data_IF_370675251781
#
_entry.id   IF_370675251781
#
_cell.length_a   1.000
_cell.length_b   1.000
_cell.length_c   1.000
_cell.angle_alpha   90.00
_cell.angle_beta   90.00
_cell.angle_gamma   90.00
#
_symmetry.space_group_name_H-M   'P 1'
#
loop_
_entity.id
_entity.type
_entity.pdbx_description
1 polymer ?
#
# COMPACT_ATOMS: atom_id res chain seq x y z
N UNK A 1 7.81 23.68 -4.28
CA UNK A 1 8.63 21.98 -4.42
C UNK A 1 6.44 21.12 -4.19
N UNK A 2 6.26 20.57 -5.40
CA UNK A 2 5.21 19.40 -5.66
C UNK A 2 5.37 18.90 -4.29
N UNK A 3 4.19 18.63 -3.71
CA UNK A 3 4.23 17.56 -2.55
C UNK A 3 3.73 16.09 -3.51
N UNK A 4 4.56 15.09 -3.68
CA UNK A 4 4.19 13.86 -4.40
C UNK A 4 2.85 13.06 -3.42
N UNK A 5 1.95 12.78 -3.90
CA UNK A 5 1.01 12.18 -3.73
C UNK A 5 1.20 10.49 -3.09
N UNK A 6 1.06 10.38 -1.78
CA UNK A 6 1.17 8.76 -1.65
C UNK A 6 0.67 7.78 -2.88
N UNK A 7 -0.38 8.11 -3.84
CA UNK A 7 -0.74 7.35 -4.85
C UNK A 7 -0.25 7.07 -5.98
N UNK A 8 0.53 8.43 -6.14
CA UNK A 8 1.05 8.60 -7.41
C UNK A 8 2.09 7.60 -7.46
N UNK A 9 2.81 7.68 -5.96
CA UNK A 9 4.32 6.71 -6.06
C UNK A 9 3.68 5.26 -6.17
N UNK A 10 2.46 4.93 -5.57
CA UNK A 10 1.76 3.62 -5.63
C UNK A 10 1.55 3.02 -6.58
N UNK A 11 1.13 3.63 -7.53
CA UNK A 11 0.20 3.55 -8.69
C UNK A 11 1.40 3.19 -9.77
N UNK A 12 2.25 3.76 -8.85
CA UNK A 12 4.00 3.37 -10.56
C UNK A 12 4.45 2.15 -9.70
N UNK A 13 4.70 1.70 -8.69
CA UNK A 13 4.99 0.54 -7.83
C UNK A 13 4.19 -0.53 -8.57
N UNK A 14 3.02 -0.55 -8.04
CA UNK A 14 1.84 -1.30 -8.33
C UNK A 14 1.86 -1.54 -10.03
N UNK A 15 1.68 -1.01 -10.86
CA UNK A 15 1.99 -0.96 -12.56
C UNK A 15 3.19 -1.86 -12.31
N UNK A 16 4.29 -1.79 -12.52
CA UNK A 16 6.00 -2.03 -12.65
C UNK A 16 5.63 -3.85 -12.29
N UNK A 17 5.18 -4.02 -10.79
CA UNK A 17 5.10 -5.15 -9.74
C UNK A 17 3.66 -6.09 -11.06
N UNK A 18 2.75 -5.43 -11.14
CA UNK A 18 1.82 -5.87 -12.17
C UNK A 18 2.83 -6.39 -13.71
N UNK A 19 3.58 -5.69 -14.19
CA UNK A 19 4.24 -6.02 -15.45
C UNK A 19 5.11 -7.22 -15.20
N UNK A 20 5.17 -7.25 -14.17
CA UNK A 20 6.26 -8.76 -13.59
C UNK A 20 4.95 -9.71 -13.25
N UNK A 21 4.29 -9.79 -13.01
CA UNK A 21 3.40 -10.87 -12.49
C UNK A 21 2.43 -11.24 -13.42
N UNK A 22 2.23 -10.56 -14.37
CA UNK A 22 1.67 -10.98 -15.56
C UNK A 22 2.80 -12.39 -16.58
N UNK A 23 1.86 -12.87 -17.05
CA UNK A 23 0.48 -12.76 -17.68
C UNK A 23 -0.30 -14.11 -16.31
N UNK A 24 0.04 -14.55 -15.23
CA UNK A 24 -0.29 -15.53 -14.15
C UNK A 24 -1.60 -14.37 -13.21
N UNK A 25 -1.20 -13.19 -12.71
CA UNK A 25 -1.82 -13.04 -12.22
C UNK A 25 -2.50 -11.68 -12.54
N UNK A 26 -3.82 -11.26 -12.70
CA UNK A 26 -3.98 -9.48 -12.61
C UNK A 26 -4.57 -9.24 -11.48
N UNK A 27 -4.47 -7.15 -11.38
CA UNK A 27 -4.94 -7.00 -10.33
C UNK A 27 -6.71 -7.19 -10.15
N UNK A 28 -6.92 -6.49 -8.78
CA UNK A 28 -8.39 -6.94 -8.08
C UNK A 28 -8.59 -5.54 -8.49
N UNK A 29 -9.10 -4.77 -9.36
CA UNK A 29 -9.63 -3.44 -9.34
C UNK A 29 -10.86 -2.87 -8.27
N UNK A 30 -11.39 -3.93 -7.14
CA UNK A 30 -12.06 -3.61 -6.19
C UNK A 30 -11.30 -3.14 -5.36
N UNK A 31 -10.00 -4.03 -5.06
CA UNK A 31 -8.90 -3.51 -3.74
C UNK A 31 -8.27 -2.50 -4.35
N UNK A 32 -7.79 -2.39 -5.72
CA UNK A 32 -7.09 -1.46 -6.31
C UNK A 32 -7.22 0.18 -5.62
N UNK A 33 -8.55 0.02 -5.87
CA UNK A 33 -9.66 1.29 -5.54
C UNK A 33 -9.36 1.55 -3.69
N UNK A 34 -9.58 0.87 -3.53
CA UNK A 34 -9.78 0.73 -2.01
C UNK A 34 -8.23 0.97 -1.41
N UNK A 35 -7.25 0.83 -1.80
CA UNK A 35 -6.09 1.40 -1.89
C UNK A 35 -5.61 2.66 -2.16
N UNK A 36 -6.25 3.00 -3.09
CA UNK A 36 -6.28 4.53 -3.51
C UNK A 36 -6.74 5.50 -2.55
N UNK A 37 -7.99 4.44 -2.03
CA UNK A 37 -8.55 5.53 -0.25
C UNK A 37 -7.47 5.64 0.58
N UNK A 38 -7.05 4.29 0.40
CA UNK A 38 -5.64 4.61 1.78
C UNK A 38 -4.82 5.44 1.64
N UNK A 39 -4.35 5.27 0.48
CA UNK A 39 -3.40 6.38 0.48
C UNK A 39 -3.91 8.31 0.76
N UNK A 40 -5.11 8.18 0.59
CA UNK A 40 -5.61 9.70 0.89
C UNK A 40 -5.64 9.72 2.40
N UNK A 41 -5.85 8.56 3.01
CA UNK A 41 -5.57 8.62 4.30
C UNK A 41 -4.25 9.02 5.04
N UNK A 42 -3.17 8.44 3.83
CA UNK A 42 -1.76 8.21 4.68
C UNK A 42 -1.20 9.87 4.39
N UNK A 43 -1.56 10.37 2.75
CA UNK A 43 -1.14 11.53 2.80
C UNK A 43 -2.02 12.76 3.87
N UNK A 44 -2.92 12.53 4.34
CA UNK A 44 -3.54 13.08 5.55
C UNK A 44 -2.48 13.52 6.49
N UNK A 45 -2.13 11.72 6.61
CA UNK A 45 -0.74 11.84 7.99
C UNK A 45 0.22 12.39 7.37
N UNK A 46 0.77 12.48 6.36
CA UNK A 46 1.64 13.14 5.96
C UNK A 46 1.96 14.64 6.17
N UNK A 47 0.31 15.18 5.81
CA UNK A 47 0.44 16.75 6.34
C UNK A 47 0.31 16.90 7.41
N UNK A 48 -0.56 16.11 8.26
CA UNK A 48 -0.12 16.76 9.52
C UNK A 48 0.97 16.25 10.54
N UNK A 49 1.94 15.01 10.03
CA UNK A 49 2.77 14.53 11.01
C UNK A 49 4.50 15.29 9.51
N UNK A 50 4.11 16.24 8.98
CA UNK A 50 5.01 16.64 8.20
C UNK A 50 6.04 15.80 7.64
N UNK A 51 5.55 14.62 6.75
CA UNK A 51 6.64 13.54 6.44
C UNK A 51 7.03 13.67 4.99
N UNK A 52 8.56 13.77 5.22
CA UNK A 52 9.89 14.22 4.19
C UNK A 52 9.67 13.10 3.34
N UNK A 53 9.30 11.49 3.48
CA UNK A 53 9.22 10.67 2.40
C UNK A 53 8.25 9.81 2.42
N UNK A 54 8.04 9.09 0.84
CA UNK A 54 7.34 7.29 0.98
C UNK A 54 8.26 6.82 0.41
N UNK A 55 8.08 5.56 0.73
CA UNK A 55 8.43 4.21 0.26
C UNK A 55 7.58 3.00 0.14
N UNK A 56 7.60 2.73 -1.11
CA UNK A 56 6.09 1.73 -1.56
C UNK A 56 7.04 0.51 -1.90
N UNK A 57 6.64 -0.96 -1.76
CA UNK A 57 7.21 -1.63 -1.83
C UNK A 57 5.81 -3.00 -1.93
N UNK A 58 6.51 -3.96 -2.74
CA UNK A 58 5.29 -5.19 -3.35
C UNK A 58 5.88 -6.33 -3.02
N UNK A 59 5.44 -7.20 -1.92
CA UNK A 59 6.04 -8.32 -1.72
C UNK A 59 5.79 -8.85 -2.75
N UNK A 60 7.20 -9.90 -3.46
CA UNK A 60 6.53 -10.63 -4.66
C UNK A 60 6.04 -12.06 -3.99
N UNK A 61 5.97 -12.61 -3.00
CA UNK A 61 5.81 -14.13 -2.84
C UNK A 61 4.19 -13.72 -1.91
N UNK A 62 3.61 -13.06 -1.33
CA UNK A 62 2.45 -12.72 -1.07
C UNK A 62 1.40 -12.05 -1.32
N UNK A 63 2.57 -11.16 -2.61
CA UNK A 63 2.06 -9.72 -3.34
C UNK A 63 0.71 -9.04 -2.38
N UNK A 64 1.32 -8.53 -1.14
CA UNK A 64 1.25 -7.38 -0.17
C UNK A 64 1.92 -6.26 -0.99
N UNK A 65 1.22 -5.68 -0.39
CA UNK A 65 1.64 -3.71 -1.00
C UNK A 65 2.34 -3.13 0.58
N UNK A 66 3.13 -2.47 0.93
CA UNK A 66 4.30 -2.09 2.08
C UNK A 66 4.22 -0.47 1.78
N UNK A 67 3.67 0.04 2.49
CA UNK A 67 3.49 1.82 2.22
C UNK A 67 4.19 2.63 3.48
N UNK A 68 5.58 2.45 3.55
CA UNK A 68 6.32 3.22 4.92
C UNK A 68 6.40 4.88 4.49
N UNK A 69 6.47 5.27 5.85
CA UNK A 69 5.95 6.94 5.78
C UNK A 69 6.94 7.27 6.39
N UNK A 70 7.66 8.53 6.00
CA UNK A 70 9.11 8.70 7.10
C UNK A 70 8.44 10.45 7.69
N UNK A 71 8.47 10.20 8.94
CA UNK A 71 7.48 11.52 10.14
C UNK A 71 8.76 11.75 11.15
N UNK A 72 8.87 13.15 11.73
CA UNK A 72 10.05 13.19 12.58
C UNK A 72 9.26 12.70 13.73
N UNK A 73 7.93 12.48 14.16
CA UNK A 73 7.20 12.55 15.22
C UNK A 73 6.19 12.04 15.26
N UNK A 74 5.24 11.27 15.47
CA UNK A 74 4.01 11.38 15.89
C UNK A 74 3.30 11.19 17.21
N UNK A 75 2.07 11.85 17.57
CA UNK A 75 1.71 12.23 18.61
C UNK A 75 0.64 12.11 18.39
N UNK A 76 -0.68 11.26 18.76
CA UNK A 76 -1.88 11.16 18.80
C UNK A 76 -2.70 11.00 20.28
N UNK A 77 -3.17 12.34 20.43
CA UNK A 77 -3.75 12.18 21.91
C UNK A 77 -5.42 12.25 21.78
N UNK A 78 -5.98 12.20 20.70
CA UNK A 78 -7.49 12.27 20.53
C UNK A 78 -7.62 10.54 20.63
N UNK A 79 -9.22 10.04 21.04
CA UNK A 79 -9.28 8.68 20.95
C UNK A 79 -9.71 8.35 19.73
N UNK A 80 -10.69 9.24 18.70
CA UNK A 80 -11.03 8.61 17.57
C UNK A 80 -9.48 9.61 16.66
N UNK A 81 -9.16 8.72 15.84
CA UNK A 81 -8.55 9.39 15.11
C UNK A 81 -8.10 8.59 13.52
N UNK A 82 -8.16 9.15 12.11
CA UNK A 82 -8.07 8.66 11.45
C UNK A 82 -7.00 7.41 11.07
N UNK A 83 -5.59 8.01 12.04
CA UNK A 83 -4.79 6.88 12.06
C UNK A 83 -5.30 5.33 12.80
N UNK A 84 -6.04 5.10 13.38
CA UNK A 84 -6.66 4.13 14.19
C UNK A 84 -7.73 3.18 12.99
N UNK A 85 -7.82 4.15 12.26
CA UNK A 85 -8.88 3.50 10.92
C UNK A 85 -8.09 2.86 10.40
N UNK A 86 -6.87 3.19 9.97
CA UNK A 86 -5.93 3.35 8.93
C UNK A 86 -5.00 2.04 9.02
N UNK A 87 -4.58 1.86 10.41
CA UNK A 87 -3.86 0.69 11.45
C UNK A 87 -5.06 -0.56 11.30
N UNK A 88 -6.42 -0.33 11.45
CA UNK A 88 -7.43 -1.92 11.23
C UNK A 88 -7.46 -1.96 9.90
N UNK A 89 -7.41 -1.93 9.15
CA UNK A 89 -7.46 -1.89 7.34
C UNK A 89 -6.07 -2.38 7.30
N UNK A 90 -4.67 -2.37 7.93
CA UNK A 90 -3.89 -3.03 7.30
C UNK A 90 -3.97 -4.85 7.85
N UNK A 91 -3.01 -5.55 6.95
CA UNK A 91 -2.62 -6.94 7.60
C UNK A 91 -1.47 -6.89 8.70
N UNK A 92 -0.80 -5.87 8.44
CA UNK A 92 0.34 -5.80 9.58
C UNK A 92 1.08 -3.79 9.67
N UNK A 93 1.12 -3.89 10.55
CA UNK A 93 1.62 -2.52 11.46
C UNK A 93 2.66 -2.62 11.79
N UNK A 94 3.41 -1.59 11.92
CA UNK A 94 4.80 -1.51 12.62
C UNK A 94 5.59 -0.37 12.33
N UNK A 95 6.59 0.20 12.97
CA UNK A 95 7.23 1.13 13.27
C UNK A 95 8.77 0.79 13.31
N UNK A 96 9.77 1.59 12.88
CA UNK A 96 11.50 1.63 12.95
C UNK A 96 12.00 3.13 13.08
N UNK A 97 13.40 3.01 13.62
CA UNK A 97 14.14 4.38 13.07
C UNK A 97 14.86 4.21 11.66
N UNK A 98 14.76 5.47 11.23
CA UNK A 98 15.50 5.35 9.85
C UNK A 98 16.55 6.45 10.13
N UNK A 99 17.71 6.34 9.63
CA UNK A 99 19.32 6.57 9.93
C UNK A 99 19.45 7.33 10.57
N UNK A 100 18.90 8.25 10.21
CA UNK A 100 19.01 9.93 10.62
C UNK A 100 18.28 9.78 11.94
N UNK A 101 17.19 8.98 12.80
CA UNK A 101 16.43 9.22 13.73
C UNK A 101 14.81 9.71 14.09
N UNK A 102 14.74 9.62 12.70
CA UNK A 102 13.17 9.94 11.98
C UNK A 102 12.48 8.85 12.77
N UNK A 103 11.40 8.88 12.63
CA UNK A 103 10.21 7.75 12.32
C UNK A 103 9.99 7.59 11.50
N UNK A 104 10.29 6.13 10.89
CA UNK A 104 9.21 5.49 9.95
C UNK A 104 8.23 4.17 10.18
N UNK A 105 7.15 5.08 9.66
CA UNK A 105 5.78 4.39 10.32
C UNK A 105 5.47 3.17 8.87
N UNK A 106 5.30 2.10 9.20
CA UNK A 106 4.84 0.65 7.95
C UNK A 106 3.84 0.44 8.11
N UNK A 107 2.80 0.40 6.79
CA UNK A 107 1.27 0.07 6.93
C UNK A 107 1.73 -1.19 5.51
N UNK A 108 0.98 -2.31 5.94
CA UNK A 108 1.18 -3.70 4.62
C UNK A 108 -0.34 -4.06 4.44
N UNK A 109 -0.62 -3.20 3.65
CA UNK A 109 -2.31 -3.93 3.05
C UNK A 109 -2.33 -5.15 2.24
N UNK A 110 -3.49 -5.68 2.47
CA UNK A 110 -4.09 -6.89 1.81
C UNK A 110 -3.20 -7.46 -0.09
N UNK A 111 -2.96 -8.19 -0.37
CA UNK A 111 -2.95 -9.03 -1.80
C UNK A 111 -3.83 -8.18 -2.63
N UNK A 112 -3.12 -7.07 -3.70
CA UNK A 112 -4.00 -6.86 -4.30
C UNK A 112 -3.90 -7.87 -5.43
N UNK A 113 -3.18 -8.22 -6.16
CA UNK A 113 -3.55 -9.36 -7.39
C UNK A 113 -4.20 -10.79 -6.94
N UNK A 114 -4.94 -11.34 -7.71
CA UNK A 114 -5.62 -12.69 -8.13
C UNK A 114 -4.68 -13.82 -9.02
N UNK A 115 -4.62 -15.17 -8.45
CA UNK A 115 -4.12 -15.89 -9.71
C UNK A 115 -5.72 -16.00 -11.05
N UNK A 116 -5.05 -15.13 -12.64
CA UNK A 116 -5.81 -15.39 -13.13
C UNK A 116 -6.36 -16.96 -13.19
N UNK A 117 -7.27 -17.48 -13.10
CA UNK A 117 -8.19 -18.61 -13.46
C UNK A 117 -7.91 -19.21 -14.61
N UNK A 118 -6.98 -20.06 -14.87
CA UNK A 118 -7.45 -20.92 -16.27
C UNK A 118 -8.79 -21.46 -16.17
N UNK A 119 -9.58 -20.74 -17.63
CA UNK A 119 -10.95 -21.54 -17.81
C UNK A 119 -10.70 -23.26 -18.01
N UNK A 120 -11.24 -24.06 -17.45
CA UNK A 120 -11.28 -25.27 -18.03
C UNK A 120 -10.80 -25.83 -19.36
N UNK A 121 -9.77 -26.48 -19.65
CA UNK A 121 -10.04 -26.95 -20.81
C UNK A 121 -11.33 -28.36 -20.95
N UNK A 122 -12.15 -28.07 -20.55
CA UNK A 122 -13.40 -28.87 -21.29
C UNK A 122 -14.30 -28.14 -21.43
N UNK A 123 -14.03 -28.03 -23.43
CA UNK A 123 -14.87 -27.80 -24.40
C UNK A 123 -14.20 -27.62 -25.68
N UNK A 124 -14.01 -29.33 -25.48
CA UNK A 124 -13.81 -30.06 -26.84
C UNK A 124 -14.12 -31.41 -27.03
N UNK A 125 -15.14 -31.66 -27.36
CA UNK A 125 -15.59 -33.07 -28.31
C UNK A 125 -16.18 -34.01 -27.23
N UNK A 126 -17.87 -34.14 -27.50
CA UNK A 126 -17.94 -34.88 -28.30
C UNK A 126 -19.63 -35.06 -28.33
#
# INVERSE_FOLDING_TARGET
>A
MRKINCFDVVSEVVSEAGNQFSPTWKIKEADYKILEQYCQYIDRLADEFEAEYYAVEVCPYDKTVSISVETPDISICEKEHYFFSLIKRTVRFGFSSSENGSLLTHFVFPRLWERVSELPLHIFGR
#
